data_IF_167720971971
#
_entry.id   IF_167720971971
#
_cell.length_a   1.000
_cell.length_b   1.000
_cell.length_c   1.000
_cell.angle_alpha   90.00
_cell.angle_beta   90.00
_cell.angle_gamma   90.00
#
_symmetry.space_group_name_H-M   'P 1'
#
loop_
_entity.id
_entity.type
_entity.pdbx_description
1 polymer ?
#
# COMPACT_ATOMS: atom_id res chain seq x y z
N UNK A 1 -29.38 -35.50 0.42
CA UNK A 1 -29.92 -34.18 0.11
C UNK A 1 -29.93 -33.75 -1.20
N UNK A 2 -30.15 -34.01 -2.04
CA UNK A 2 -29.70 -33.46 -3.26
C UNK A 2 -30.60 -31.82 -4.00
N UNK A 3 -29.96 -31.39 -4.35
CA UNK A 3 -30.54 -29.64 -4.79
C UNK A 3 -31.29 -29.87 -5.83
N UNK A 4 -32.31 -29.23 -6.00
CA UNK A 4 -33.05 -28.81 -7.14
C UNK A 4 -32.56 -27.58 -7.65
N UNK A 5 -32.27 -27.47 -9.47
CA UNK A 5 -32.22 -26.47 -10.43
C UNK A 5 -33.12 -25.87 -10.28
N UNK A 6 -33.57 -24.65 -10.52
CA UNK A 6 -34.53 -23.78 -10.33
C UNK A 6 -35.07 -23.48 -11.99
N UNK A 7 -35.83 -22.95 -12.69
CA UNK A 7 -36.76 -23.49 -13.68
C UNK A 7 -36.70 -22.07 -14.01
N UNK A 8 -36.54 -21.29 -15.50
CA UNK A 8 -36.37 -20.10 -15.74
C UNK A 8 -38.29 -19.19 -15.76
N UNK A 9 -39.05 -19.98 -15.60
CA UNK A 9 -40.23 -19.30 -15.31
C UNK A 9 -40.34 -18.46 -14.03
N UNK A 10 -39.48 -18.75 -13.10
CA UNK A 10 -39.46 -17.55 -11.86
C UNK A 10 -39.04 -16.39 -12.05
N UNK A 11 -38.77 -15.99 -13.08
CA UNK A 11 -38.03 -14.60 -13.32
C UNK A 11 -38.99 -14.05 -13.79
N UNK A 12 -40.22 -13.50 -13.95
CA UNK A 12 -41.40 -12.46 -14.39
C UNK A 12 -41.21 -11.09 -14.03
N UNK A 13 -40.97 -9.97 -14.81
CA UNK A 13 -41.27 -8.53 -14.45
C UNK A 13 -40.54 -7.63 -14.18
N UNK A 14 -39.36 -6.35 -14.31
CA UNK A 14 -39.73 -5.95 -16.15
C UNK A 14 -38.43 -5.33 -16.00
N UNK A 15 -38.14 -5.41 -17.41
CA UNK A 15 -37.01 -4.44 -18.24
C UNK A 15 -37.82 -3.82 -19.15
N UNK A 16 -38.15 -2.80 -19.54
CA UNK A 16 -38.79 -2.12 -20.29
C UNK A 16 -37.25 -1.94 -21.41
N UNK A 17 -37.97 -1.96 -22.86
CA UNK A 17 -36.93 -1.43 -23.69
C UNK A 17 -36.25 -0.05 -23.24
N UNK A 18 -34.81 0.27 -23.34
CA UNK A 18 -34.35 1.53 -23.40
C UNK A 18 -35.07 1.86 -24.98
N UNK A 19 -35.46 2.70 -25.11
CA UNK A 19 -35.74 4.17 -26.06
C UNK A 19 -34.66 4.51 -26.81
N UNK A 20 -33.78 3.98 -27.99
CA UNK A 20 -32.70 4.39 -28.49
C UNK A 20 -32.74 6.19 -29.21
N UNK A 21 -33.63 7.01 -28.76
CA UNK A 21 -33.80 8.67 -28.57
C UNK A 21 -32.83 9.07 -27.51
N UNK A 22 -31.79 9.08 -27.42
CA UNK A 22 -31.03 9.88 -27.06
C UNK A 22 -31.60 11.56 -27.99
N UNK A 23 -31.74 12.76 -27.43
CA UNK A 23 -31.19 13.82 -27.73
C UNK A 23 -30.00 14.56 -28.12
N UNK A 24 -29.43 14.93 -29.77
CA UNK A 24 -27.88 15.02 -29.63
C UNK A 24 -27.55 16.07 -28.63
N UNK A 25 -26.20 15.49 -28.21
CA UNK A 25 -25.51 16.43 -27.33
C UNK A 25 -25.44 17.84 -27.96
N UNK A 26 -25.87 18.78 -27.34
CA UNK A 26 -26.05 20.21 -27.42
C UNK A 26 -24.13 20.78 -26.96
N UNK A 27 -23.72 20.55 -27.79
CA UNK A 27 -22.15 20.92 -28.21
C UNK A 27 -21.89 22.31 -27.37
N UNK A 28 -22.20 22.72 -26.00
CA UNK A 28 -21.36 24.22 -25.16
C UNK A 28 -20.00 24.06 -25.48
N UNK A 29 -19.21 24.74 -26.12
CA UNK A 29 -18.16 24.74 -26.05
C UNK A 29 -17.41 24.64 -24.87
N UNK A 30 -17.02 23.37 -24.14
CA UNK A 30 -16.21 22.80 -23.03
C UNK A 30 -14.75 23.79 -23.62
N UNK A 31 -13.98 24.59 -23.57
CA UNK A 31 -12.70 25.27 -23.48
C UNK A 31 -11.87 24.06 -23.32
N UNK A 32 -10.97 23.16 -24.29
CA UNK A 32 -10.10 22.09 -24.15
C UNK A 32 -9.22 22.99 -23.74
N UNK A 33 -9.23 22.91 -22.06
CA UNK A 33 -7.43 23.69 -21.37
C UNK A 33 -6.32 23.02 -21.91
N UNK A 34 -5.35 22.64 -22.84
CA UNK A 34 -4.11 22.21 -23.02
C UNK A 34 -3.35 22.56 -21.98
N UNK A 35 -3.38 21.93 -20.92
CA UNK A 35 -2.11 22.00 -20.00
C UNK A 35 -1.07 21.57 -20.56
N UNK A 36 -0.14 22.89 -20.93
CA UNK A 36 1.37 23.18 -21.15
C UNK A 36 2.01 22.41 -19.71
N UNK A 37 3.13 21.86 -19.88
CA UNK A 37 4.05 20.95 -19.22
C UNK A 37 4.05 22.45 -17.88
N UNK A 38 3.29 22.35 -16.75
CA UNK A 38 3.58 23.18 -15.60
C UNK A 38 4.79 23.22 -15.42
N UNK A 39 5.50 23.97 -15.42
CA UNK A 39 7.43 23.74 -14.82
C UNK A 39 6.85 24.04 -13.43
N UNK A 40 6.72 23.06 -12.80
CA UNK A 40 6.36 22.88 -11.04
C UNK A 40 7.40 24.19 -10.40
N UNK A 41 6.89 25.57 -9.63
CA UNK A 41 7.32 26.25 -9.03
C UNK A 41 7.88 25.61 -7.89
N UNK A 42 9.23 26.20 -7.19
CA UNK A 42 9.85 25.60 -5.99
C UNK A 42 8.63 25.34 -5.14
N UNK A 43 8.61 23.88 -4.79
CA UNK A 43 7.71 23.85 -3.99
C UNK A 43 8.05 24.43 -2.59
N UNK A 44 7.76 25.32 -1.67
CA UNK A 44 7.98 24.89 -0.35
C UNK A 44 8.00 23.55 0.41
N UNK A 45 9.55 23.13 0.49
CA UNK A 45 9.57 21.65 0.91
C UNK A 45 8.92 21.14 2.30
N UNK A 46 7.84 20.59 1.69
CA UNK A 46 7.10 20.28 2.83
C UNK A 46 8.04 19.04 3.43
N UNK A 47 7.73 18.82 5.02
CA UNK A 47 8.80 18.17 5.31
C UNK A 47 7.72 16.60 5.00
N UNK A 48 6.54 16.68 4.34
CA UNK A 48 6.54 15.12 3.78
C UNK A 48 7.06 15.12 2.62
N UNK A 49 6.89 13.90 2.52
CA UNK A 49 7.16 13.54 0.78
C UNK A 49 5.95 13.46 -0.03
N UNK A 50 5.36 14.34 -1.21
CA UNK A 50 4.50 14.23 -2.05
C UNK A 50 3.76 12.77 -1.84
N UNK A 51 2.50 12.38 -1.74
CA UNK A 51 2.01 11.08 -1.71
C UNK A 51 2.38 10.66 -2.33
N UNK A 52 2.21 10.79 -4.42
CA UNK A 52 2.84 9.91 -5.57
C UNK A 52 3.98 9.37 -5.02
N UNK A 53 5.34 9.29 -4.60
CA UNK A 53 6.12 9.19 -3.98
C UNK A 53 6.44 7.82 -3.00
N UNK A 54 5.11 7.90 -2.10
CA UNK A 54 4.92 6.84 -1.63
C UNK A 54 4.44 5.10 -2.07
N UNK A 55 5.33 3.99 -1.93
CA UNK A 55 5.29 2.85 -2.13
C UNK A 55 3.96 1.93 -1.22
N UNK A 56 2.90 1.34 -2.17
CA UNK A 56 1.57 1.04 -1.54
C UNK A 56 1.77 -0.55 -1.34
N UNK A 57 1.88 -1.09 -0.05
CA UNK A 57 1.86 -2.47 -0.03
C UNK A 57 0.64 -3.28 0.34
N UNK A 58 0.28 -4.19 0.45
CA UNK A 58 -1.08 -4.83 1.49
C UNK A 58 -0.91 -6.38 0.71
N UNK A 59 -1.03 -7.32 1.54
CA UNK A 59 -1.41 -8.55 2.19
C UNK A 59 -3.13 -8.86 1.64
N UNK A 60 -4.41 -8.12 0.79
CA UNK A 60 -5.24 -8.01 0.78
C UNK A 60 -6.35 -7.68 1.71
N UNK A 61 -5.49 -7.75 3.18
CA UNK A 61 -6.35 -7.43 4.43
C UNK A 61 -5.96 -6.14 4.95
N UNK A 62 -4.39 -5.52 5.33
CA UNK A 62 -4.11 -4.96 5.58
C UNK A 62 -3.08 -3.99 4.40
N UNK A 63 -2.87 -2.97 4.83
CA UNK A 63 -1.61 -2.26 3.59
C UNK A 63 -0.72 -0.92 4.75
N UNK A 64 -0.08 -0.73 3.70
CA UNK A 64 1.10 0.09 4.38
C UNK A 64 1.90 0.70 3.32
N UNK A 65 2.22 1.80 3.81
CA UNK A 65 2.74 2.96 2.96
C UNK A 65 4.34 3.33 3.12
N UNK A 66 5.52 2.87 1.86
CA UNK A 66 6.55 3.01 2.25
C UNK A 66 6.95 4.48 1.49
N UNK A 67 7.82 5.54 2.64
CA UNK A 67 8.24 6.35 1.89
C UNK A 67 9.85 6.01 1.28
N UNK A 68 9.98 7.38 0.36
CA UNK A 68 11.26 7.09 -0.11
C UNK A 68 12.43 6.80 0.98
N UNK A 69 12.21 7.18 1.80
CA UNK A 69 13.68 7.58 3.20
C UNK A 69 13.46 5.87 3.36
N UNK A 70 12.53 4.70 3.04
CA UNK A 70 12.47 3.15 3.44
C UNK A 70 11.81 3.42 4.46
N UNK A 71 11.05 4.03 4.89
CA UNK A 71 10.02 4.60 6.36
C UNK A 71 8.65 3.88 5.77
N UNK A 72 8.57 3.28 6.87
CA UNK A 72 6.86 2.72 6.28
C UNK A 72 6.24 3.94 7.71
N UNK A 73 5.40 4.77 6.86
CA UNK A 73 4.69 6.08 7.55
C UNK A 73 2.92 6.05 7.94
N UNK A 74 3.12 4.46 7.17
CA UNK A 74 0.89 4.60 7.20
C UNK A 74 1.27 3.09 7.71
N UNK A 75 0.28 2.55 8.73
CA UNK A 75 -0.23 1.23 8.70
C UNK A 75 -1.15 0.99 10.04
N UNK A 76 -2.13 0.58 9.46
CA UNK A 76 -3.31 -0.06 10.57
C UNK A 76 -3.19 -1.31 10.81
N UNK A 77 -3.75 -1.68 12.04
CA UNK A 77 -3.83 -3.06 12.59
C UNK A 77 -4.70 -3.26 13.52
N UNK A 78 -5.39 -4.67 13.12
CA UNK A 78 -5.16 -5.87 12.46
C UNK A 78 -5.80 -5.58 10.61
N UNK A 79 -6.42 -4.84 10.74
CA UNK A 79 -7.63 -3.91 9.58
C UNK A 79 -7.07 -2.96 9.19
N UNK A 80 -7.42 -2.83 7.70
CA UNK A 80 -7.42 -0.86 7.46
C UNK A 80 -7.76 -0.22 7.95
N UNK A 81 -9.12 -0.22 8.30
CA UNK A 81 -9.63 0.47 9.22
C UNK A 81 -9.30 0.92 10.66
N UNK A 82 -8.17 -0.21 11.21
CA UNK A 82 -8.10 0.14 12.43
C UNK A 82 -7.23 0.89 12.94
N UNK A 83 -7.25 1.21 14.21
CA UNK A 83 -6.19 1.86 14.79
C UNK A 83 -4.73 2.22 14.15
N UNK A 84 -3.97 3.12 14.09
CA UNK A 84 -2.96 3.41 13.35
C UNK A 84 -1.62 2.94 14.61
N UNK A 85 -0.98 1.54 13.82
CA UNK A 85 0.63 1.62 14.23
C UNK A 85 1.45 3.06 14.25
N UNK A 86 1.28 3.03 12.56
CA UNK A 86 2.32 4.38 12.47
C UNK A 86 1.32 5.10 11.36
N UNK A 87 1.77 6.73 11.69
CA UNK A 87 0.89 7.55 11.16
C UNK A 87 1.65 8.37 10.63
N UNK A 88 3.07 8.92 11.04
CA UNK A 88 4.20 9.69 9.91
C UNK A 88 4.30 10.52 8.82
N UNK A 89 3.32 9.74 8.19
CA UNK A 89 2.42 10.57 6.81
C UNK A 89 1.91 11.57 7.09
N UNK A 90 1.07 11.88 8.46
CA UNK A 90 0.04 12.75 8.97
C UNK A 90 1.02 13.47 9.92
N UNK A 91 1.31 12.92 10.75
CA UNK A 91 2.60 13.75 11.87
C UNK A 91 3.47 12.87 12.15
N UNK A 92 5.18 13.80 12.13
CA UNK A 92 5.88 13.19 12.12
C UNK A 92 6.29 12.96 13.29
N UNK A 93 5.80 12.93 14.39
CA UNK A 93 5.59 12.55 15.73
C UNK A 93 4.83 11.07 15.82
N UNK A 94 4.28 10.69 14.56
CA UNK A 94 3.09 9.59 15.00
C UNK A 94 3.38 8.50 14.69
N UNK A 95 5.07 8.14 14.71
CA UNK A 95 5.35 6.94 14.73
C UNK A 95 6.08 6.55 13.31
N UNK A 96 6.93 5.74 13.23
CA UNK A 96 7.06 5.12 11.98
C UNK A 96 8.31 3.86 11.97
N UNK A 97 8.19 3.36 10.92
CA UNK A 97 9.38 1.96 10.90
C UNK A 97 10.42 2.26 9.34
N UNK A 98 11.50 2.56 10.11
CA UNK A 98 12.72 2.56 9.28
C UNK A 98 13.77 1.62 9.08
N UNK A 99 13.90 1.17 7.47
CA UNK A 99 14.72 0.21 7.00
C UNK A 99 15.86 0.43 6.28
N UNK A 100 17.34 0.38 6.32
CA UNK A 100 17.91 0.89 5.08
C UNK A 100 19.35 1.43 5.84
N UNK A 101 20.16 1.95 4.83
CA UNK A 101 21.34 2.27 4.78
C UNK A 101 21.86 3.59 5.95
N UNK A 102 22.91 3.08 6.83
CA UNK A 102 23.07 4.95 7.96
C UNK A 102 22.95 5.60 6.93
N UNK A 103 22.86 6.90 7.75
CA UNK A 103 23.50 8.02 6.89
C UNK A 103 22.88 8.41 5.36
N UNK A 104 21.94 7.68 4.82
CA UNK A 104 21.81 8.25 3.52
C UNK A 104 20.03 8.70 3.67
N UNK A 105 19.41 9.09 3.02
CA UNK A 105 17.68 9.06 3.19
C UNK A 105 17.29 9.16 1.55
N UNK A 106 17.89 9.40 1.15
CA UNK A 106 17.45 9.46 -0.82
C UNK A 106 18.04 8.14 -0.76
N UNK A 107 17.27 7.40 -1.75
CA UNK A 107 17.41 6.12 -2.65
C UNK A 107 18.23 6.38 -3.91
N UNK A 108 18.91 5.83 -5.01
CA UNK A 108 19.49 5.77 -5.82
C UNK A 108 18.16 5.36 -7.38
N UNK A 109 17.02 4.68 -6.70
CA UNK A 109 16.58 3.99 -7.56
C UNK A 109 15.63 3.40 -6.32
N UNK A 110 14.26 3.56 -7.48
CA UNK A 110 12.87 2.66 -6.52
C UNK A 110 11.59 2.32 -8.14
N UNK A 111 11.82 0.61 -7.47
CA UNK A 111 10.26 -0.13 -8.63
C UNK A 111 9.68 -0.91 -7.74
N UNK A 112 8.46 -1.37 -8.71
CA UNK A 112 7.84 -2.67 -8.00
C UNK A 112 8.75 -3.66 -9.02
N UNK A 113 8.78 -4.75 -8.29
CA UNK A 113 9.29 -5.77 -9.35
C UNK A 113 7.98 -6.05 -10.32
N UNK A 114 8.09 -6.17 -11.34
CA UNK A 114 7.27 -6.51 -12.25
C UNK A 114 6.46 -7.73 -12.04
N UNK A 115 4.70 -7.67 -12.15
CA UNK A 115 3.57 -8.60 -11.93
C UNK A 115 3.59 -8.73 -10.49
N UNK A 116 4.27 -8.46 -9.37
CA UNK A 116 4.25 -8.58 -8.02
C UNK A 116 4.03 -7.01 -7.26
N UNK A 117 3.67 -7.04 -6.22
CA UNK A 117 3.51 -6.00 -5.45
C UNK A 117 4.65 -5.80 -4.55
N UNK A 118 6.05 -6.71 -5.05
CA UNK A 118 7.23 -6.15 -4.38
C UNK A 118 8.10 -4.95 -4.33
N UNK A 119 8.15 -3.89 -3.56
CA UNK A 119 9.14 -2.95 -3.96
C UNK A 119 10.63 -3.10 -3.97
N UNK A 120 10.90 -2.82 -4.41
CA UNK A 120 12.54 -2.94 -4.57
C UNK A 120 12.90 -1.67 -4.81
N UNK A 121 14.10 -0.97 -3.43
CA UNK A 121 14.54 0.14 -3.30
C UNK A 121 15.93 -0.03 -3.90
N UNK A 122 16.78 0.63 -4.08
CA UNK A 122 18.42 0.71 -4.38
C UNK A 122 18.95 2.00 -3.94
N UNK A 123 19.91 1.78 -2.78
CA UNK A 123 20.72 2.66 -2.26
C UNK A 123 22.07 2.64 -3.10
N UNK A 124 22.82 3.82 -3.09
CA UNK A 124 24.43 4.06 -3.29
C UNK A 124 25.06 4.83 -1.75
N UNK A 125 25.37 4.15 -1.43
CA UNK A 125 26.10 4.69 0.21
C UNK A 125 27.99 5.09 -0.66
N UNK A 126 28.42 5.89 0.39
CA UNK A 126 30.26 5.90 0.10
C UNK A 126 31.04 4.88 0.10
N UNK A 127 30.50 3.85 0.85
CA UNK A 127 31.13 2.28 0.92
C UNK A 127 30.60 1.25 0.37
N UNK A 128 29.53 1.01 -0.59
CA UNK A 128 29.12 0.01 -1.81
C UNK A 128 27.41 0.14 -1.62
N UNK A 129 26.80 -0.55 -2.61
CA UNK A 129 25.28 -0.88 -3.24
C UNK A 129 24.71 -1.31 -2.02
N UNK A 130 23.32 -1.07 -1.45
CA UNK A 130 22.03 -1.62 -0.97
C UNK A 130 21.33 -1.90 -2.10
N UNK A 131 20.66 -3.11 -1.73
CA UNK A 131 18.99 -3.24 -2.74
C UNK A 131 18.17 -4.14 -1.23
N UNK A 132 17.03 -3.19 -0.99
CA UNK A 132 15.97 -3.44 -0.13
C UNK A 132 14.87 -3.72 -0.38
N UNK A 133 14.33 -4.86 -0.26
CA UNK A 133 13.09 -5.68 -1.10
C UNK A 133 12.28 -5.63 0.20
N UNK A 134 11.04 -5.27 0.15
CA UNK A 134 9.75 -4.62 0.82
C UNK A 134 8.40 -5.85 0.11
N UNK A 135 7.81 -6.38 1.12
CA UNK A 135 6.78 -7.10 0.60
C UNK A 135 5.40 -7.39 1.88
N UNK A 136 4.44 -7.27 1.72
CA UNK A 136 3.61 -7.71 2.73
C UNK A 136 3.18 -9.64 2.24
N UNK A 137 3.45 -10.65 3.40
CA UNK A 137 3.10 -12.33 2.92
C UNK A 137 1.94 -12.40 3.18
N UNK A 138 1.82 -13.24 2.20
CA UNK A 138 0.50 -14.09 1.85
C UNK A 138 0.93 -15.53 1.63
N UNK A 139 0.58 -16.28 2.71
CA UNK A 139 0.88 -17.54 2.54
C UNK A 139 -0.54 -18.84 2.49
N UNK A 140 -0.36 -20.19 2.65
CA UNK A 140 -1.02 -20.94 2.06
C UNK A 140 -2.52 -20.80 2.94
N UNK A 141 -3.71 -21.43 2.48
CA UNK A 141 -4.80 -21.12 3.95
C UNK A 141 -4.55 -22.14 4.52
N UNK A 142 -4.74 -22.13 6.25
CA UNK A 142 -4.27 -22.99 6.94
C UNK A 142 -5.73 -22.62 8.18
N UNK A 143 -6.60 -22.23 8.08
CA UNK A 143 -7.39 -22.21 9.17
C UNK A 143 -8.30 -23.10 9.58
N UNK A 144 -8.42 -24.13 10.34
CA UNK A 144 -9.47 -24.81 10.89
C UNK A 144 -10.80 -24.89 10.61
N UNK A 145 -11.27 -23.25 11.10
CA UNK A 145 -12.26 -22.83 11.06
C UNK A 145 -12.90 -22.12 9.23
N UNK A 146 -13.86 -22.38 8.76
CA UNK A 146 -14.56 -21.89 7.54
C UNK A 146 -14.29 -20.66 7.06
N UNK A 147 -14.15 -19.86 7.74
CA UNK A 147 -13.91 -18.27 7.41
C UNK A 147 -12.76 -17.28 8.69
N UNK A 148 -11.86 -16.35 7.86
CA UNK A 148 -11.13 -15.49 9.27
C UNK A 148 -12.09 -15.11 9.69
N UNK A 149 -11.51 -14.30 10.63
CA UNK A 149 -12.69 -13.40 11.64
C UNK A 149 -12.34 -11.94 11.07
N UNK A 150 -10.99 -11.43 10.33
CA UNK A 150 -10.85 -10.56 9.63
C UNK A 150 -11.06 -10.03 8.48
N UNK A 151 -11.41 -11.25 7.66
CA UNK A 151 -11.67 -11.45 5.73
C UNK A 151 -13.04 -11.60 5.65
N UNK A 152 -13.64 -10.94 5.24
CA UNK A 152 -14.41 -10.67 4.37
C UNK A 152 -15.10 -11.26 3.08
N UNK A 153 -14.19 -11.86 2.29
CA UNK A 153 -13.94 -12.02 1.35
C UNK A 153 -14.58 -13.42 0.65
N UNK A 154 -14.85 -14.06 -0.04
CA UNK A 154 -14.59 -15.69 -0.23
C UNK A 154 -13.20 -16.57 0.07
N UNK A 155 -13.03 -17.18 0.71
CA UNK A 155 -11.33 -18.16 0.74
C UNK A 155 -11.02 -18.14 -0.44
N UNK A 156 -9.73 -17.44 -0.41
CA UNK A 156 -8.74 -17.73 -1.42
C UNK A 156 -7.57 -19.43 -0.95
N UNK A 157 -6.99 -19.90 -2.03
CA UNK A 157 -6.41 -20.96 -1.29
C UNK A 157 -5.53 -20.26 -0.40
N UNK A 158 -4.70 -19.06 -0.36
CA UNK A 158 -4.36 -17.97 0.10
C UNK A 158 -5.08 -17.42 1.26
N UNK A 159 -3.99 -16.90 2.13
CA UNK A 159 -4.85 -16.03 3.51
C UNK A 159 -3.58 -14.98 3.91
N UNK A 160 -3.87 -13.88 4.24
CA UNK A 160 -2.95 -12.50 4.57
C UNK A 160 -2.39 -13.07 6.15
N UNK A 161 -0.66 -12.76 6.09
CA UNK A 161 0.29 -13.29 7.35
C UNK A 161 -0.33 -12.09 8.22
N UNK A 162 -0.09 -11.23 7.72
CA UNK A 162 -0.19 -9.76 8.32
C UNK A 162 1.68 -9.28 8.42
N UNK A 163 2.39 -9.93 7.80
CA UNK A 163 3.79 -9.68 7.93
C UNK A 163 3.95 -9.07 7.28
N UNK A 164 5.23 -7.56 7.27
CA UNK A 164 5.65 -6.89 6.49
C UNK A 164 7.31 -7.60 6.36
N UNK A 165 7.34 -8.45 5.78
CA UNK A 165 8.74 -8.56 4.85
C UNK A 165 9.46 -7.46 4.30
N UNK A 166 11.31 -7.42 5.04
CA UNK A 166 11.89 -5.87 4.51
C UNK A 166 13.21 -7.05 4.57
N UNK A 167 13.93 -7.29 3.11
CA UNK A 167 15.03 -7.61 3.29
C UNK A 167 15.82 -6.76 2.27
N UNK A 168 17.41 -7.22 2.77
CA UNK A 168 18.25 -6.26 2.63
C UNK A 168 19.60 -7.34 2.15
N UNK A 169 19.95 -6.48 1.14
CA UNK A 169 21.32 -7.45 0.42
C UNK A 169 21.95 -6.42 0.05
N UNK A 170 23.30 -6.61 0.56
CA UNK A 170 24.54 -5.73 -0.33
C UNK A 170 25.12 -6.60 -1.47
N UNK A 171 25.07 -5.47 -2.49
CA UNK A 171 25.37 -6.17 -4.01
C UNK A 171 26.95 -5.78 -4.34
N UNK A 172 27.85 -4.45 -3.74
CA UNK A 172 28.86 -4.19 -4.11
C UNK A 172 29.13 -3.64 -2.55
N UNK A 173 30.68 -3.60 -2.47
CA UNK A 173 31.13 -3.23 -0.98
C UNK A 173 30.79 -3.67 0.16
N UNK A 174 31.01 -2.72 1.24
CA UNK A 174 30.18 -2.47 2.58
C UNK A 174 29.18 -1.73 2.76
N UNK A 175 27.89 -2.18 3.42
CA UNK A 175 26.84 -1.08 4.30
C UNK A 175 26.28 -0.90 5.51
N UNK A 176 26.48 -0.23 5.95
CA UNK A 176 25.81 -0.14 7.53
C UNK A 176 24.76 0.21 7.59
N UNK A 177 23.58 -0.64 8.27
CA UNK A 177 21.97 -0.92 7.76
C UNK A 177 21.72 -0.01 9.41
N UNK A 178 21.09 0.91 8.87
CA UNK A 178 20.03 1.55 10.37
C UNK A 178 18.44 0.54 10.33
N UNK A 179 17.72 -0.18 11.98
CA UNK A 179 16.43 0.00 11.93
C UNK A 179 15.99 0.95 12.92
N UNK A 180 15.24 1.56 12.56
CA UNK A 180 14.43 2.24 13.61
C UNK A 180 12.71 2.38 13.99
N UNK A 181 12.60 1.11 14.65
CA UNK A 181 11.20 1.31 14.55
C UNK A 181 10.63 1.79 16.28
N UNK A 182 9.44 2.86 15.66
CA UNK A 182 8.97 3.75 16.62
C UNK A 182 6.93 3.65 16.66
N UNK A 183 6.70 2.47 17.06
CA UNK A 183 5.02 2.37 16.92
C UNK A 183 4.91 2.82 17.51
N UNK A 184 3.34 3.89 17.62
CA UNK A 184 2.63 4.49 17.84
C UNK A 184 0.95 4.16 17.88
N UNK A 185 0.53 3.22 18.91
CA UNK A 185 -0.65 2.35 18.67
C UNK A 185 -1.72 3.72 19.11
N UNK A 186 -3.03 3.12 19.23
CA UNK A 186 -4.24 3.93 19.34
C UNK A 186 -4.45 5.38 18.84
N UNK A 187 -4.01 5.91 17.51
CA UNK A 187 -3.64 7.19 16.49
C UNK A 187 -2.77 8.37 18.06
N UNK A 188 -1.93 7.44 18.32
CA UNK A 188 -1.38 8.48 19.08
C UNK A 188 -1.42 8.13 20.41
N UNK A 189 -2.43 7.50 21.43
CA UNK A 189 -3.04 7.80 22.65
C UNK A 189 -1.72 6.86 23.31
N UNK A 190 -1.26 5.51 22.64
CA UNK A 190 -1.04 4.48 23.55
C UNK A 190 0.87 4.30 23.51
N UNK A 191 2.01 4.57 23.72
CA UNK A 191 3.45 4.23 23.49
C UNK A 191 3.82 3.29 23.61
N UNK A 192 4.74 2.33 22.74
CA UNK A 192 5.12 1.23 22.41
C UNK A 192 5.47 0.23 23.49
N UNK A 193 5.57 -0.60 24.27
CA UNK A 193 6.59 -1.38 25.23
C UNK A 193 6.98 -2.07 24.61
N UNK A 194 8.47 -2.65 25.02
CA UNK A 194 9.28 -3.52 24.39
C UNK A 194 9.14 -4.12 24.91
N UNK A 195 9.89 -5.81 25.57
CA UNK A 195 9.98 -6.68 26.33
C UNK A 195 11.51 -7.36 25.68
#
# INVERSE_FOLDING_TARGET
MTARKARESDLGQAMRPIDDERPPWNGGGHEVIEVGPQVAEPRVSSPFPPIAEYAFLSDCEVNCLIAPSGRVEWMCLPRPDSPSVFAAMLDRAAGSFRFGPSGVQVPAGRRYLPGTLVLETTWRTRTGWLIVRDAMCIGPWYHSQRRSGTYRRPPSDHEAEHILLRTARCVVGSVELSLDCQPVFDYGRTGAKWE
#
